data_IF_138199048215
#
_entry.id   IF_138199048215
#
_cell.length_a   1.000
_cell.length_b   1.000
_cell.length_c   1.000
_cell.angle_alpha   90.00
_cell.angle_beta   90.00
_cell.angle_gamma   90.00
#
_symmetry.space_group_name_H-M   'P 1'
#
loop_
_entity.id
_entity.type
_entity.pdbx_description
1 polymer ?
#
# COMPACT_ATOMS: atom_id res chain seq x y z
N UNK A 1 -6.16 -7.27 19.86
CA UNK A 1 -7.47 -8.09 19.99
C UNK A 1 -7.56 -9.90 19.98
N UNK A 2 -7.27 -10.14 19.21
CA UNK A 2 -7.34 -11.78 19.75
C UNK A 2 -5.88 -12.00 20.41
N UNK A 3 -5.02 -11.61 20.07
CA UNK A 3 -3.20 -12.51 21.31
C UNK A 3 -4.21 -11.90 22.27
N UNK A 4 -4.76 -10.62 22.94
CA UNK A 4 -5.03 -10.33 24.42
C UNK A 4 -5.90 -11.13 25.12
N UNK A 5 -7.24 -11.72 23.94
CA UNK A 5 -8.38 -12.84 24.48
C UNK A 5 -7.45 -14.04 24.37
N UNK A 6 -6.27 -14.68 23.94
CA UNK A 6 -5.69 -15.62 24.45
C UNK A 6 -5.05 -15.38 25.86
N UNK A 7 -4.32 -14.31 25.56
CA UNK A 7 -3.54 -13.92 26.88
C UNK A 7 -4.52 -13.70 28.54
N UNK A 8 -5.63 -13.52 28.21
CA UNK A 8 -6.50 -13.49 28.91
C UNK A 8 -6.80 -14.62 29.46
N UNK A 9 -7.55 -15.33 28.14
CA UNK A 9 -8.07 -17.04 28.28
C UNK A 9 -7.28 -17.83 29.25
N UNK A 10 -5.40 -17.63 29.21
CA UNK A 10 -4.02 -18.15 29.77
C UNK A 10 -4.53 -18.07 31.44
N UNK A 11 -4.66 -16.44 31.32
CA UNK A 11 -4.46 -16.11 33.05
C UNK A 11 -6.14 -16.55 33.44
N UNK A 12 -6.87 -17.00 33.10
CA UNK A 12 -7.76 -17.80 33.80
C UNK A 12 -7.56 -19.25 34.32
N UNK A 13 -6.18 -20.27 33.37
CA UNK A 13 -6.06 -21.35 33.83
C UNK A 13 -5.08 -21.27 35.11
N UNK A 14 -4.95 -20.49 36.09
CA UNK A 14 -4.47 -20.50 37.25
C UNK A 14 -2.65 -21.04 37.18
N UNK A 15 -2.28 -20.03 36.51
CA UNK A 15 -0.78 -20.13 36.00
C UNK A 15 0.36 -19.68 37.45
N UNK A 16 0.56 -20.67 38.15
CA UNK A 16 1.65 -20.34 39.74
C UNK A 16 2.48 -20.15 39.22
N UNK A 17 3.11 -19.47 38.72
CA UNK A 17 4.78 -18.86 38.20
C UNK A 17 4.63 -17.79 36.96
N UNK A 18 3.93 -18.01 35.92
CA UNK A 18 3.77 -17.09 34.58
C UNK A 18 2.54 -16.10 35.04
N UNK A 19 2.23 -15.73 35.37
CA UNK A 19 1.22 -14.72 35.62
C UNK A 19 1.87 -13.34 35.58
N UNK A 20 3.03 -12.84 36.07
CA UNK A 20 3.27 -11.87 36.42
C UNK A 20 4.13 -11.53 34.84
N UNK A 21 4.69 -12.64 34.22
CA UNK A 21 5.25 -12.88 32.40
C UNK A 21 3.91 -12.57 31.86
N UNK A 22 2.41 -12.79 32.08
CA UNK A 22 1.65 -12.91 31.31
C UNK A 22 0.69 -11.02 31.25
N UNK A 23 1.05 -10.28 32.46
CA UNK A 23 1.01 -8.91 32.98
C UNK A 23 2.13 -7.90 31.92
N UNK A 24 3.52 -8.53 32.17
CA UNK A 24 4.79 -7.91 31.25
C UNK A 24 4.17 -8.04 29.97
N UNK A 25 3.88 -9.35 29.08
CA UNK A 25 3.62 -9.43 27.99
C UNK A 25 2.58 -8.44 27.71
N UNK A 26 1.52 -8.78 28.14
CA UNK A 26 0.53 -7.64 27.86
C UNK A 26 0.54 -6.01 27.81
N UNK A 27 1.09 -5.15 28.71
CA UNK A 27 1.68 -4.58 28.85
C UNK A 27 2.70 -3.79 27.55
N UNK A 28 3.37 -4.64 27.82
CA UNK A 28 4.32 -4.50 26.55
C UNK A 28 3.83 -4.39 25.12
N UNK A 29 2.94 -5.31 24.68
CA UNK A 29 2.00 -5.33 23.43
C UNK A 29 1.00 -4.11 23.42
N UNK A 30 0.48 -3.78 24.22
CA UNK A 30 -0.16 -2.44 24.72
C UNK A 30 0.91 -1.57 24.39
N UNK A 31 1.93 -1.12 25.07
CA UNK A 31 2.83 0.29 24.67
C UNK A 31 3.33 -0.08 23.45
N UNK A 32 3.41 -1.25 22.56
CA UNK A 32 3.87 -1.35 21.38
C UNK A 32 3.30 -1.08 20.18
N UNK A 33 2.11 -1.35 20.48
CA UNK A 33 1.07 -1.48 19.81
C UNK A 33 -0.32 -0.37 19.98
N UNK A 34 -0.30 0.64 20.93
CA UNK A 34 -1.00 1.63 21.49
C UNK A 34 -1.61 2.20 20.29
N UNK A 35 -0.44 2.58 19.60
CA UNK A 35 -1.40 3.35 18.35
C UNK A 35 -1.64 2.73 17.14
N UNK A 36 -2.02 1.62 17.07
CA UNK A 36 -3.01 0.70 16.15
C UNK A 36 -4.21 0.37 16.97
N UNK A 37 -3.87 0.20 18.58
CA UNK A 37 -5.52 0.06 19.06
C UNK A 37 -6.28 0.98 19.45
N UNK A 38 -5.59 2.29 19.31
CA UNK A 38 -6.48 3.80 19.16
C UNK A 38 -7.20 4.08 18.30
N UNK A 39 -6.54 3.43 16.75
CA UNK A 39 -7.36 3.44 15.05
C UNK A 39 -7.70 5.16 15.01
N UNK A 40 -7.20 6.31 15.74
CA UNK A 40 -7.73 7.51 15.43
C UNK A 40 -6.29 8.08 14.99
N UNK A 41 -5.46 8.05 15.35
CA UNK A 41 -3.78 8.29 14.43
C UNK A 41 -3.62 7.99 13.71
N UNK A 42 -3.41 9.14 12.46
CA UNK A 42 -3.12 9.81 11.26
C UNK A 42 -1.74 8.56 10.67
N UNK A 43 -0.89 8.20 11.63
CA UNK A 43 0.13 7.24 11.66
C UNK A 43 -0.44 5.85 11.75
N UNK A 44 -1.52 5.29 12.73
CA UNK A 44 -2.03 3.84 12.21
C UNK A 44 -2.66 3.99 10.63
N UNK A 45 -3.05 4.40 10.30
CA UNK A 45 -3.33 4.55 8.53
C UNK A 45 -2.36 3.83 7.99
N UNK A 46 -0.91 3.71 8.32
CA UNK A 46 -0.02 3.10 7.40
C UNK A 46 -0.44 1.44 7.76
N UNK A 47 -1.26 1.41 8.74
CA UNK A 47 -0.90 -0.08 9.22
C UNK A 47 -3.15 -0.76 8.94
N UNK A 48 -3.63 0.17 9.11
CA UNK A 48 -4.91 0.38 8.81
C UNK A 48 -5.19 0.03 7.73
N UNK A 49 -4.64 0.77 6.66
CA UNK A 49 -5.36 0.79 5.32
C UNK A 49 -5.06 -0.66 4.65
N UNK A 50 -3.48 -0.58 4.35
CA UNK A 50 -3.09 -2.07 4.17
C UNK A 50 -3.85 -3.57 4.39
N UNK A 51 -4.15 -3.55 5.93
CA UNK A 51 -4.92 -4.47 6.51
C UNK A 51 -6.28 -4.69 5.87
N UNK A 52 -7.02 -3.28 5.61
CA UNK A 52 -8.63 -3.49 5.21
C UNK A 52 -8.57 -3.39 3.84
N UNK A 53 -7.79 -3.67 2.82
CA UNK A 53 -7.64 -4.06 1.67
C UNK A 53 -6.91 -5.01 1.26
N UNK A 54 -6.88 -5.22 2.09
CA UNK A 54 -6.63 -7.27 2.12
C UNK A 54 -7.73 -8.33 2.32
N UNK A 55 -8.04 -8.85 0.96
CA UNK A 55 -9.27 -9.64 0.95
C UNK A 55 -9.78 -10.59 2.40
N UNK A 56 -8.81 -11.53 2.56
CA UNK A 56 -8.53 -11.81 4.06
C UNK A 56 -8.66 -11.26 5.54
N UNK A 57 -8.43 -10.24 5.41
CA UNK A 57 -8.49 -9.42 6.65
C UNK A 57 -9.68 -8.53 7.25
N UNK A 58 -9.77 -7.84 5.71
CA UNK A 58 -10.74 -6.59 5.64
C UNK A 58 -11.68 -5.98 6.61
N UNK A 59 -12.74 -6.30 7.33
CA UNK A 59 -13.24 -5.64 9.02
C UNK A 59 -13.53 -6.73 9.98
N UNK A 60 -13.25 -7.64 9.82
CA UNK A 60 -12.95 -8.79 10.76
C UNK A 60 -12.26 -8.63 12.01
N UNK A 61 -11.27 -8.24 12.18
CA UNK A 61 -10.43 -7.42 13.59
C UNK A 61 -10.89 -6.18 13.77
N UNK A 62 -11.81 -5.55 13.32
CA UNK A 62 -12.48 -4.02 13.50
C UNK A 62 -13.25 -4.54 14.51
N UNK A 63 -13.44 -3.53 15.62
CA UNK A 63 -14.16 -3.39 16.96
C UNK A 63 -15.71 -2.76 15.99
N UNK A 64 -17.03 -3.04 16.62
CA UNK A 64 -18.04 -2.85 16.19
C UNK A 64 -18.10 -1.11 16.33
N UNK A 65 -17.86 -0.68 17.33
CA UNK A 65 -17.80 0.52 17.80
C UNK A 65 -17.49 1.50 16.68
N UNK A 66 -16.33 0.81 15.73
CA UNK A 66 -15.15 2.12 15.26
C UNK A 66 -15.52 1.38 13.56
N UNK A 67 -16.19 0.63 13.36
CA UNK A 67 -16.34 0.09 11.70
C UNK A 67 -17.31 1.14 10.96
N UNK A 68 -17.74 2.63 11.78
CA UNK A 68 -18.46 2.87 10.55
C UNK A 68 -17.31 3.96 10.39
N UNK A 69 -16.48 4.46 11.31
CA UNK A 69 -15.30 5.65 11.65
C UNK A 69 -14.45 5.61 10.55
N UNK A 70 -14.00 3.65 10.42
CA UNK A 70 -13.05 3.10 9.60
C UNK A 70 -13.46 3.07 8.25
N UNK A 71 -14.85 2.72 8.08
CA UNK A 71 -15.45 2.61 6.50
C UNK A 71 -15.80 4.06 6.00
N UNK A 72 -15.28 5.22 6.28
CA UNK A 72 -15.14 6.70 6.20
C UNK A 72 -13.98 7.07 5.93
N UNK A 73 -12.72 6.35 6.93
CA UNK A 73 -11.19 6.77 6.35
C UNK A 73 -11.32 6.19 5.14
N UNK A 74 -11.49 4.31 4.93
CA UNK A 74 -11.07 4.31 3.65
C UNK A 74 -11.61 4.72 1.95
N UNK A 75 -12.47 5.16 2.60
CA UNK A 75 -13.82 5.59 1.52
C UNK A 75 -13.10 6.94 1.19
N UNK A 76 -12.18 8.12 2.08
CA UNK A 76 -11.86 8.56 1.73
C UNK A 76 -10.54 8.71 1.14
N UNK A 77 -9.35 7.96 1.69
CA UNK A 77 -8.26 7.17 1.09
C UNK A 77 -8.62 6.68 -0.63
N UNK A 78 -9.47 6.09 -0.48
CA UNK A 78 -9.84 5.62 -2.21
C UNK A 78 -10.06 6.93 -3.07
N UNK A 79 -10.96 8.21 -2.51
CA UNK A 79 -11.19 9.07 -3.12
C UNK A 79 -9.75 9.84 -3.39
N UNK A 80 -9.06 9.97 -2.32
CA UNK A 80 -7.30 10.72 -2.52
C UNK A 80 -6.67 10.02 -4.18
N UNK A 81 -6.68 8.90 -3.64
CA UNK A 81 -6.18 7.73 -4.67
C UNK A 81 -5.96 8.26 -6.50
N UNK A 82 -7.38 8.53 -6.49
CA UNK A 82 -8.68 8.23 -7.68
C UNK A 82 -8.21 9.93 -8.24
N UNK A 83 -7.98 10.67 -7.25
CA UNK A 83 -7.77 12.72 -7.65
C UNK A 83 -6.30 12.55 -7.77
N UNK A 84 -5.31 11.69 -7.60
CA UNK A 84 -4.05 12.03 -7.34
C UNK A 84 -3.80 11.29 -8.92
N UNK A 85 -4.52 10.01 -9.36
CA UNK A 85 -4.65 9.78 -10.21
C UNK A 85 -4.63 11.05 -12.19
N UNK A 86 -6.08 11.59 -11.29
CA UNK A 86 -6.55 12.73 -12.14
C UNK A 86 -5.79 13.55 -12.58
N UNK A 87 -4.79 14.06 -11.16
CA UNK A 87 -4.00 15.18 -11.26
C UNK A 87 -2.81 14.64 -12.71
N UNK A 88 -1.99 13.52 -12.24
CA UNK A 88 -1.01 13.14 -13.00
C UNK A 88 -1.20 12.86 -14.60
N UNK A 89 -2.30 12.78 -14.82
CA UNK A 89 -2.82 12.41 -16.14
C UNK A 89 -3.20 13.77 -16.99
N UNK A 90 -3.32 14.88 -16.18
CA UNK A 90 -3.13 16.49 -16.41
C UNK A 90 -1.93 17.58 -16.57
N UNK A 91 -0.82 16.85 -15.94
CA UNK A 91 0.64 17.36 -16.59
C UNK A 91 1.43 17.27 -17.52
N UNK A 92 0.63 16.48 -18.37
CA UNK A 92 1.20 15.97 -19.69
C UNK A 92 0.73 16.90 -20.90
N UNK A 93 0.34 18.20 -20.55
CA UNK A 93 -0.21 19.11 -21.90
C UNK A 93 -0.11 20.32 -21.56
N UNK A 94 1.46 21.08 -21.39
CA UNK A 94 1.76 22.19 -21.54
C UNK A 94 3.45 22.03 -21.73
N UNK A 95 3.83 21.94 -23.27
CA UNK A 95 5.10 22.64 -23.70
C UNK A 95 4.99 22.40 -24.59
N UNK A 96 4.77 23.60 -25.75
CA UNK A 96 5.23 24.14 -27.08
C UNK A 96 6.59 24.03 -27.48
N UNK A 97 7.15 23.27 -27.97
CA UNK A 97 8.20 23.50 -29.27
C UNK A 97 9.23 22.55 -29.37
N UNK A 98 8.58 21.78 -30.86
CA UNK A 98 9.75 20.76 -31.68
C UNK A 98 10.78 20.76 -31.12
N UNK A 99 10.69 18.92 -31.30
CA UNK A 99 11.82 18.51 -32.77
C UNK A 99 11.30 17.04 -32.80
N UNK A 100 11.25 15.95 -33.42
CA UNK A 100 10.84 14.39 -33.67
C UNK A 100 12.27 13.96 -33.19
N UNK A 101 12.28 12.33 -32.09
CA UNK A 101 12.51 11.25 -32.37
C UNK A 101 11.74 10.24 -31.95
N UNK A 102 11.42 9.49 -32.63
CA UNK A 102 10.59 8.65 -32.05
C UNK A 102 11.38 7.06 -31.59
N UNK A 103 11.01 7.50 -30.16
CA UNK A 103 11.98 6.02 -29.42
C UNK A 103 11.07 6.13 -27.86
N UNK A 104 10.13 5.48 -27.82
CA UNK A 104 9.27 5.22 -26.34
C UNK A 104 8.33 4.52 -27.03
N UNK A 105 8.52 2.96 -26.88
CA UNK A 105 7.41 2.47 -26.94
C UNK A 105 7.80 1.15 -25.76
N UNK A 106 8.61 1.49 -25.02
CA UNK A 106 8.60 0.14 -23.83
C UNK A 106 7.80 0.51 -22.34
N UNK A 107 7.44 1.38 -22.20
CA UNK A 107 6.82 1.83 -20.49
C UNK A 107 5.45 1.74 -20.79
N UNK A 108 4.50 2.18 -22.15
CA UNK A 108 3.23 2.46 -21.86
C UNK A 108 2.32 1.24 -22.16
N UNK A 109 1.92 0.85 -20.68
CA UNK A 109 0.37 0.26 -20.87
C UNK A 109 -0.91 0.55 -21.33
N UNK A 110 -0.86 0.43 -22.20
CA UNK A 110 -2.69 0.59 -22.95
C UNK A 110 -3.26 0.16 -22.68
N UNK A 111 -4.61 1.29 -21.87
CA UNK A 111 -6.15 0.74 -21.23
C UNK A 111 -6.65 1.67 -21.03
N UNK A 112 -7.61 2.33 -21.29
CA UNK A 112 -8.35 2.61 -22.46
C UNK A 112 -9.07 3.80 -22.62
N UNK A 113 -9.26 4.33 -23.02
CA UNK A 113 -9.67 5.75 -23.01
C UNK A 113 -11.24 5.90 -22.95
N UNK A 114 -11.70 6.45 -22.31
CA UNK A 114 -13.42 7.02 -22.48
C UNK A 114 -13.96 8.50 -21.46
N UNK A 115 -13.28 9.52 -22.25
CA UNK A 115 -13.34 10.53 -21.82
C UNK A 115 -15.06 11.12 -21.76
N UNK A 116 -15.49 11.26 -20.98
CA UNK A 116 -16.82 12.20 -20.41
C UNK A 116 -16.93 12.71 -19.12
N UNK A 117 -16.82 13.86 -19.72
CA UNK A 117 -16.65 15.45 -19.13
C UNK A 117 -17.92 16.08 -18.37
N UNK A 118 -18.30 15.13 -17.60
CA UNK A 118 -19.96 15.33 -17.15
C UNK A 118 -20.49 14.19 -15.70
N UNK A 119 -19.54 14.26 -15.18
CA UNK A 119 -19.70 13.42 -13.86
C UNK A 119 -18.88 13.33 -12.69
N UNK A 120 -18.47 14.80 -11.79
CA UNK A 120 -17.52 14.61 -10.22
C UNK A 120 -18.31 14.17 -9.91
N UNK A 121 -19.94 14.03 -8.81
CA UNK A 121 -20.89 13.53 -8.08
C UNK A 121 -21.20 12.21 -8.47
N UNK A 122 -21.17 11.51 -9.62
CA UNK A 122 -21.77 10.01 -9.96
C UNK A 122 -20.51 9.59 -9.99
N UNK A 123 -19.21 9.97 -10.25
CA UNK A 123 -18.22 9.07 -10.46
C UNK A 123 -17.57 8.77 -8.57
N UNK A 124 -17.97 9.74 -8.06
CA UNK A 124 -17.54 9.55 -6.62
C UNK A 124 -18.18 8.92 -5.65
N UNK A 125 -19.49 8.55 -5.86
CA UNK A 125 -20.82 7.95 -5.34
C UNK A 125 -20.73 5.96 -5.84
N UNK A 126 -19.94 6.24 -7.09
CA UNK A 126 -19.76 4.99 -7.83
C UNK A 126 -18.22 4.49 -7.06
N UNK A 127 -17.70 5.33 -6.32
CA UNK A 127 -16.33 4.35 -5.74
C UNK A 127 -16.34 4.19 -4.17
N UNK A 128 -17.54 5.12 -3.95
CA UNK A 128 -17.68 4.73 -2.38
C UNK A 128 -18.60 3.57 -2.42
N UNK A 129 -19.51 3.65 -3.53
CA UNK A 129 -20.26 1.75 -3.24
C UNK A 129 -19.29 0.59 -3.18
N UNK A 130 -18.80 0.93 -4.48
CA UNK A 130 -17.72 -0.44 -4.55
C UNK A 130 -16.61 -0.51 -3.75
N UNK A 131 -16.39 0.54 -2.95
CA UNK A 131 -15.44 0.29 -1.84
C UNK A 131 -16.13 -0.27 -0.43
N UNK A 132 -16.93 0.24 -0.11
CA UNK A 132 -18.38 -0.39 0.66
C UNK A 132 -18.72 -2.31 0.32
N UNK A 133 -19.06 -1.80 -0.92
CA UNK A 133 -19.25 -3.64 -0.96
C UNK A 133 -18.13 -4.38 -0.94
N UNK A 134 -16.74 -3.83 -1.29
CA UNK A 134 -16.05 -4.87 -0.95
C UNK A 134 -15.29 -4.95 0.18
N UNK A 135 -15.89 -4.04 0.82
CA UNK A 135 -15.77 -4.28 2.86
C UNK A 135 -16.96 -5.61 3.10
N UNK A 136 -18.23 -5.33 2.50
CA UNK A 136 -18.81 -6.39 3.21
C UNK A 136 -18.87 -7.85 2.13
N UNK A 137 -18.22 -7.93 1.15
CA UNK A 137 -17.95 -9.25 0.38
C UNK A 137 -17.26 -10.45 0.96
N UNK A 138 -17.49 -11.15 1.45
CA UNK A 138 -17.18 -12.54 1.67
C UNK A 138 -16.21 -13.15 1.30
N UNK A 139 -15.72 -12.85 -0.13
CA UNK A 139 -14.60 -13.36 -0.83
C UNK A 139 -12.97 -12.92 -0.58
N UNK A 140 -12.39 -14.11 -0.11
CA UNK A 140 -11.37 -13.64 1.16
C UNK A 140 -9.86 -14.12 0.07
N UNK A 141 -10.61 -14.54 -1.84
CA UNK A 141 -9.33 -14.81 -2.78
C UNK A 141 -8.92 -12.98 -3.16
N UNK A 142 -7.71 -13.08 -3.85
CA UNK A 142 -6.82 -12.48 -4.71
C UNK A 142 -7.81 -11.71 -6.04
N UNK A 143 -8.49 -13.04 -6.48
CA UNK A 143 -8.78 -12.78 -7.44
C UNK A 143 -10.44 -11.79 -7.23
N UNK A 144 -11.11 -11.36 -6.14
CA UNK A 144 -11.88 -10.23 -5.65
C UNK A 144 -11.52 -9.05 -6.57
N UNK A 145 -9.98 -9.01 -6.61
CA UNK A 145 -9.74 -7.60 -7.13
C UNK A 145 -10.28 -7.21 -8.65
N UNK A 146 -10.56 -8.02 -9.13
CA UNK A 146 -10.87 -7.81 -10.31
C UNK A 146 -12.15 -7.40 -10.64
N UNK A 147 -13.13 -7.59 -9.32
CA UNK A 147 -14.16 -6.70 -9.20
C UNK A 147 -14.67 -5.34 -8.36
N UNK A 148 -13.59 -4.87 -7.66
CA UNK A 148 -12.96 -3.88 -7.63
C UNK A 148 -11.78 -2.99 -7.78
N UNK A 149 -11.58 -2.45 -9.07
CA UNK A 149 -10.77 -1.85 -9.40
C UNK A 149 -9.55 -0.66 -8.69
N UNK A 150 -10.84 0.08 -8.07
CA UNK A 150 -10.42 0.93 -7.31
C UNK A 150 -9.32 0.83 -5.74
N UNK A 151 -10.40 -0.74 -5.24
CA UNK A 151 -9.70 -1.17 -3.90
C UNK A 151 -8.09 -1.61 -4.23
N UNK A 152 -7.87 -2.60 -5.78
CA UNK A 152 -6.92 -2.95 -5.75
C UNK A 152 -5.51 -1.98 -5.91
N UNK A 153 -6.07 -0.50 -6.41
CA UNK A 153 -4.72 0.30 -6.45
C UNK A 153 -4.78 0.99 -5.17
N UNK A 154 -5.39 0.55 -3.97
CA UNK A 154 -5.68 1.03 -2.90
C UNK A 154 -4.33 -0.25 -2.39
N UNK A 155 -4.86 -1.54 -2.37
CA UNK A 155 -3.97 -2.72 -2.42
C UNK A 155 -2.55 -2.48 -2.88
N UNK A 156 -2.53 -2.13 -3.91
CA UNK A 156 -1.11 -1.62 -4.81
C UNK A 156 -0.31 -0.80 -4.00
N UNK A 157 -0.85 0.56 -3.82
CA UNK A 157 0.03 1.37 -2.80
C UNK A 157 0.55 1.48 -1.67
N UNK A 158 -0.78 0.71 -0.96
CA UNK A 158 0.11 0.54 0.59
C UNK A 158 0.20 -0.63 1.01
N UNK A 159 0.53 -1.76 0.32
CA UNK A 159 0.90 -3.02 0.38
C UNK A 159 2.43 -3.48 -0.56
N UNK A 160 2.40 -2.72 -1.38
CA UNK A 160 3.61 -3.31 -2.07
C UNK A 160 4.63 -2.40 -2.34
N UNK A 161 4.76 -0.92 -1.26
CA UNK A 161 5.85 -0.33 -0.82
C UNK A 161 6.91 -1.34 -0.56
N UNK A 162 7.71 -1.00 -0.83
CA UNK A 162 9.28 -1.84 -0.38
C UNK A 162 9.51 -1.20 1.25
N UNK A 163 9.55 -2.78 1.76
CA UNK A 163 9.58 -2.44 3.23
C UNK A 163 10.87 -2.46 3.69
N UNK A 164 11.85 -2.37 3.24
CA UNK A 164 13.29 -1.98 3.11
C UNK A 164 14.15 -1.60 2.08
N UNK A 165 15.77 -1.15 2.47
CA UNK A 165 16.27 0.10 1.28
C UNK A 165 17.25 -1.58 1.01
N UNK A 166 17.20 -2.95 1.48
CA UNK A 166 17.63 -3.71 1.14
C UNK A 166 18.15 -3.96 -0.52
N UNK A 167 16.31 -4.33 -1.35
CA UNK A 167 16.70 -4.57 -2.53
C UNK A 167 18.02 -3.49 -3.26
N UNK A 168 17.58 -2.09 -2.80
CA UNK A 168 18.46 -1.12 -3.51
C UNK A 168 19.90 -1.30 -2.78
N UNK A 169 20.33 -2.19 -1.98
CA UNK A 169 21.71 -1.99 -1.28
C UNK A 169 22.49 -3.10 -1.94
N UNK A 170 21.43 -4.17 -2.14
CA UNK A 170 21.98 -4.91 -2.90
C UNK A 170 22.32 -4.76 -4.24
N UNK A 171 21.77 -4.04 -4.94
CA UNK A 171 22.01 -3.21 -6.21
C UNK A 171 23.44 -2.39 -6.22
N UNK A 172 23.61 -1.60 -4.99
CA UNK A 172 24.44 -0.85 -4.88
C UNK A 172 25.81 -1.49 -4.42
N UNK A 173 26.06 -2.85 -4.00
CA UNK A 173 26.83 -4.17 -3.46
C UNK A 173 27.55 -3.87 -5.23
N UNK A 174 26.59 -4.25 -6.08
CA UNK A 174 27.47 -4.33 -8.08
C UNK A 174 28.36 -3.09 -8.24
N UNK A 175 27.46 -2.01 -7.69
CA UNK A 175 27.91 -0.70 -7.77
C UNK A 175 29.87 -0.46 -7.94
N UNK A 176 30.32 -1.45 -6.82
CA UNK A 176 31.61 -1.31 -6.63
C UNK A 176 32.29 -2.09 -7.86
N UNK A 177 31.87 -3.18 -8.77
CA UNK A 177 31.89 -4.12 -9.19
C UNK A 177 32.14 -3.54 -10.84
N UNK A 178 31.13 -2.20 -10.95
CA UNK A 178 31.53 -1.56 -12.30
C UNK A 178 32.13 -0.49 -11.89
N UNK A 179 32.59 0.06 -10.69
CA UNK A 179 33.33 1.82 -10.65
C UNK A 179 34.45 1.24 -10.65
N UNK A 180 35.12 0.19 -10.94
CA UNK A 180 36.35 -0.64 -11.38
C UNK A 180 36.99 0.34 -11.70
N UNK A 181 38.91 0.58 -11.07
CA UNK A 181 39.51 1.28 -11.97
C UNK A 181 40.20 1.17 -13.72
N UNK A 182 39.38 0.10 -13.86
CA UNK A 182 39.70 -0.05 -15.35
C UNK A 182 38.78 0.49 -16.14
N UNK A 183 37.35 0.68 -15.72
CA UNK A 183 36.27 1.33 -16.33
C UNK A 183 36.20 2.70 -16.01
N UNK A 184 37.35 3.80 -16.30
CA UNK A 184 37.50 4.80 -15.62
C UNK A 184 36.67 5.57 -16.41
N UNK A 185 36.30 5.42 -17.73
CA UNK A 185 35.53 6.79 -18.37
C UNK A 185 34.03 6.25 -18.57
N UNK A 186 32.96 5.96 -17.99
CA UNK A 186 32.01 5.56 -17.96
C UNK A 186 31.28 6.75 -18.11
N UNK A 187 30.39 7.24 -18.98
CA UNK A 187 28.83 8.07 -18.71
C UNK A 187 28.17 8.09 -17.93
N UNK A 188 27.57 8.89 -16.65
CA UNK A 188 26.42 8.90 -15.41
C UNK A 188 25.50 8.03 -16.18
N UNK A 189 24.70 8.44 -17.55
CA UNK A 189 23.77 7.58 -18.30
C UNK A 189 23.91 6.02 -18.37
N UNK A 190 25.70 5.78 -19.18
CA UNK A 190 25.95 4.09 -19.30
C UNK A 190 25.92 3.74 -18.17
N UNK A 191 26.17 4.19 -17.11
CA UNK A 191 26.32 3.59 -15.48
C UNK A 191 24.85 3.33 -15.13
N UNK A 192 23.89 3.90 -15.17
CA UNK A 192 22.46 3.73 -14.35
C UNK A 192 22.29 2.71 -15.27
N UNK A 193 22.04 2.92 -16.78
CA UNK A 193 21.34 2.02 -17.76
C UNK A 193 22.23 0.22 -17.16
N UNK A 194 23.37 0.41 -17.15
CA UNK A 194 24.28 -0.73 -16.62
C UNK A 194 23.59 -1.40 -15.24
N UNK A 195 23.91 -0.51 -14.43
CA UNK A 195 23.17 -0.94 -13.16
C UNK A 195 21.72 -1.51 -13.09
N UNK A 196 20.97 -0.91 -14.02
CA UNK A 196 19.50 -1.39 -13.80
C UNK A 196 19.84 -2.72 -14.94
N UNK A 197 20.30 -2.98 -15.79
CA UNK A 197 20.52 -4.29 -16.36
C UNK A 197 20.71 -5.33 -15.53
N UNK A 198 21.65 -5.12 -14.87
CA UNK A 198 22.55 -6.07 -13.85
C UNK A 198 21.45 -6.20 -12.21
N UNK A 199 20.14 -5.05 -12.72
CA UNK A 199 19.33 -5.35 -11.27
C UNK A 199 18.28 -6.24 -11.68
N UNK A 200 18.10 -6.82 -12.74
CA UNK A 200 16.95 -7.87 -13.21
C UNK A 200 17.83 -9.16 -13.65
N UNK A 201 18.73 -9.76 -13.70
CA UNK A 201 19.02 -10.44 -13.51
C UNK A 201 19.71 -11.64 -12.16
#
# INVERSE_FOLDING_TARGET
MRMQKILSSLKMDNLTYCDVLIDVIKESLNRCFERFYKLEELKAKDGIIPSLSYPFFKMQWVPKANKEYIEVVVVSEVRKIKQEDKKSSQVQHTDSDKKKERTASYYMFVEGSDSSAASDNVNTTTIDLETLQYLKDEDNTLESFNRYPNVKKLFLKYNTCLPSSAPVKRLFSFVGMIMMPHRRNMKDELFEQILVLKSVE
#
